data_IF_280311308717
#
_entry.id   IF_280311308717
#
_cell.length_a   1.000
_cell.length_b   1.000
_cell.length_c   1.000
_cell.angle_alpha   90.00
_cell.angle_beta   90.00
_cell.angle_gamma   90.00
#
_symmetry.space_group_name_H-M   'P 1'
#
loop_
_entity.id
_entity.type
_entity.pdbx_description
1 polymer ?
#
# COMPACT_ATOMS: atom_id res chain seq x y z
N UNK A 1 10.60 -23.22 -13.04
CA UNK A 1 10.18 -23.95 -11.71
C UNK A 1 8.82 -23.30 -11.40
N UNK A 2 9.22 -22.22 -9.95
CA UNK A 2 8.08 -21.77 -9.35
C UNK A 2 6.96 -21.10 -9.99
N UNK A 3 6.82 -20.73 -11.54
CA UNK A 3 5.86 -20.34 -11.88
C UNK A 3 4.80 -21.61 -12.09
N UNK A 4 5.43 -23.19 -12.98
CA UNK A 4 4.36 -24.26 -12.95
C UNK A 4 4.38 -24.17 -10.83
N UNK A 5 4.78 -24.62 -10.10
CA UNK A 5 3.99 -24.73 -9.37
C UNK A 5 3.47 -24.22 -8.76
N UNK A 6 3.43 -22.75 -8.52
CA UNK A 6 2.67 -21.47 -8.49
C UNK A 6 1.21 -22.00 -8.87
N UNK A 7 1.21 -22.27 -10.49
CA UNK A 7 -0.15 -22.86 -11.31
C UNK A 7 -0.67 -23.90 -10.58
N UNK A 8 0.05 -24.29 -10.50
CA UNK A 8 -0.45 -26.17 -10.37
C UNK A 8 -0.84 -25.92 -9.01
N UNK A 9 -0.63 -24.92 -7.69
CA UNK A 9 -1.08 -24.96 -6.64
C UNK A 9 -2.22 -23.94 -6.82
N UNK A 10 -2.01 -23.01 -7.21
CA UNK A 10 -3.49 -21.80 -7.90
C UNK A 10 -4.69 -23.12 -8.38
N UNK A 11 -4.54 -23.68 -9.38
CA UNK A 11 -5.53 -24.75 -9.48
C UNK A 11 -6.24 -25.48 -8.91
N UNK A 12 -5.43 -26.06 -7.64
CA UNK A 12 -5.87 -26.92 -6.40
C UNK A 12 -6.58 -26.09 -5.62
N UNK A 13 -6.21 -24.88 -5.17
CA UNK A 13 -6.65 -23.79 -4.41
C UNK A 13 -7.86 -23.32 -4.66
N UNK A 14 -8.35 -23.09 -5.71
CA UNK A 14 -9.27 -22.48 -6.18
C UNK A 14 -9.79 -23.58 -7.46
N UNK A 15 -10.32 -24.43 -7.33
CA UNK A 15 -11.12 -25.39 -8.72
C UNK A 15 -12.02 -24.54 -9.12
N UNK A 16 -12.05 -24.48 -10.19
CA UNK A 16 -13.30 -23.55 -10.88
C UNK A 16 -14.79 -24.48 -9.86
N UNK A 17 -15.48 -23.10 -9.09
CA UNK A 17 -16.72 -23.71 -8.75
C UNK A 17 -16.74 -24.12 -7.45
N UNK A 18 -15.76 -24.53 -6.35
CA UNK A 18 -15.78 -24.69 -5.33
C UNK A 18 -15.06 -23.44 -4.41
N UNK A 19 -15.41 -23.50 -2.95
CA UNK A 19 -14.96 -22.91 -1.85
C UNK A 19 -12.73 -23.07 -1.62
N UNK A 20 -12.56 -22.00 -1.75
CA UNK A 20 -10.78 -21.71 -1.76
C UNK A 20 -10.44 -22.75 -0.88
N UNK A 21 -9.27 -23.81 -0.91
CA UNK A 21 -8.81 -24.69 0.16
C UNK A 21 -8.08 -24.02 1.14
N UNK A 22 -7.61 -23.78 2.33
CA UNK A 22 -6.65 -23.36 2.83
C UNK A 22 -5.77 -24.10 3.06
N UNK A 23 -5.45 -25.62 2.76
CA UNK A 23 -4.19 -26.30 2.26
C UNK A 23 -4.63 -28.06 1.99
N UNK A 24 -3.19 -28.22 0.95
CA UNK A 24 -3.29 -29.08 -0.12
C UNK A 24 -2.21 -29.93 0.44
N UNK A 25 -2.98 -31.29 0.33
CA UNK A 25 -1.87 -32.39 0.99
C UNK A 25 -1.46 -33.25 -0.23
N UNK A 26 -0.10 -33.77 -0.74
CA UNK A 26 0.03 -34.78 -2.03
C UNK A 26 0.98 -35.90 -1.41
N UNK A 27 0.92 -36.66 -2.39
CA UNK A 27 2.06 -37.55 -2.01
C UNK A 27 3.57 -36.82 -3.24
N UNK A 28 4.19 -36.86 -2.37
CA UNK A 28 5.98 -36.74 -2.70
C UNK A 28 6.01 -36.98 -4.67
N UNK A 29 5.75 -38.15 -4.16
CA UNK A 29 6.28 -39.25 -5.83
C UNK A 29 4.91 -38.30 -6.95
N UNK A 30 3.95 -39.08 -6.65
CA UNK A 30 2.65 -38.33 -7.44
C UNK A 30 2.86 -36.71 -7.92
N UNK A 31 3.28 -35.90 -6.72
CA UNK A 31 3.88 -34.63 -7.13
C UNK A 31 5.53 -34.10 -8.25
N UNK A 32 6.00 -34.84 -7.68
CA UNK A 32 7.65 -34.82 -8.59
C UNK A 32 6.67 -35.52 -9.97
N UNK A 33 6.10 -36.12 -9.71
CA UNK A 33 5.72 -37.17 -11.31
C UNK A 33 4.60 -35.46 -12.22
N UNK A 34 3.59 -35.28 -11.78
CA UNK A 34 2.81 -34.10 -11.99
C UNK A 34 3.51 -33.37 -12.43
N UNK A 35 5.04 -33.01 -12.05
CA UNK A 35 5.86 -31.56 -12.15
C UNK A 35 7.16 -31.89 -13.54
N UNK A 36 6.70 -33.37 -13.92
CA UNK A 36 7.88 -33.96 -15.28
C UNK A 36 8.57 -34.31 -14.53
N UNK A 37 8.93 -34.74 -13.29
CA UNK A 37 10.29 -35.63 -12.65
C UNK A 37 10.14 -36.79 -12.67
N UNK A 38 9.61 -37.56 -13.75
CA UNK A 38 9.63 -39.22 -13.56
C UNK A 38 11.09 -39.37 -13.35
N UNK A 39 10.73 -40.73 -13.00
CA UNK A 39 11.77 -41.42 -11.99
C UNK A 39 12.94 -41.39 -11.34
N UNK A 40 13.17 -39.49 -10.34
CA UNK A 40 13.42 -39.17 -9.64
C UNK A 40 13.31 -39.67 -8.39
N UNK A 41 14.22 -39.91 -7.47
CA UNK A 41 14.63 -40.06 -5.84
C UNK A 41 14.03 -39.23 -5.33
N UNK A 42 13.27 -39.51 -4.08
CA UNK A 42 12.54 -38.27 -3.15
C UNK A 42 13.28 -37.17 -2.94
N UNK A 43 14.45 -37.34 -2.60
CA UNK A 43 15.29 -36.37 -1.85
C UNK A 43 15.73 -35.91 -3.12
N UNK A 44 16.28 -35.42 -4.45
CA UNK A 44 15.73 -35.30 -5.78
C UNK A 44 14.78 -34.22 -5.87
N UNK A 45 13.70 -34.92 -5.41
CA UNK A 45 12.64 -33.96 -5.96
C UNK A 45 12.68 -33.24 -5.08
N UNK A 46 12.49 -32.97 -3.85
CA UNK A 46 12.56 -33.09 -2.55
C UNK A 46 13.41 -30.84 -2.83
N UNK A 47 14.60 -31.28 -3.03
CA UNK A 47 15.66 -30.44 -3.40
C UNK A 47 15.71 -29.77 -4.73
N UNK A 48 14.58 -29.97 -5.68
CA UNK A 48 14.62 -29.27 -6.96
C UNK A 48 13.29 -28.57 -6.28
N UNK A 49 12.56 -28.95 -5.69
CA UNK A 49 11.35 -28.27 -5.64
C UNK A 49 11.75 -26.86 -4.31
N UNK A 50 12.57 -27.28 -3.75
CA UNK A 50 12.94 -26.48 -2.30
C UNK A 50 12.88 -24.67 -2.30
N UNK A 51 13.81 -24.11 -3.78
CA UNK A 51 14.13 -22.88 -4.46
C UNK A 51 12.56 -22.51 -4.91
N UNK A 52 11.61 -23.40 -5.19
CA UNK A 52 10.57 -22.85 -5.52
C UNK A 52 9.80 -22.79 -4.44
N UNK A 53 9.49 -23.45 -3.13
CA UNK A 53 9.12 -23.47 -2.16
C UNK A 53 9.44 -22.06 -1.56
N UNK A 54 10.29 -22.28 -1.40
CA UNK A 54 10.91 -20.53 -0.72
C UNK A 54 10.83 -19.36 -1.65
N UNK A 55 10.77 -19.57 -2.65
CA UNK A 55 10.03 -17.79 -3.38
C UNK A 55 8.90 -17.97 -3.40
N UNK A 56 7.61 -19.16 -3.32
CA UNK A 56 6.53 -19.26 -2.38
C UNK A 56 6.46 -18.40 -1.20
N UNK A 57 6.81 -18.98 -0.34
CA UNK A 57 7.24 -18.23 1.06
C UNK A 57 7.32 -16.97 1.30
N UNK A 58 8.60 -16.45 0.67
CA UNK A 58 8.73 -15.51 0.62
C UNK A 58 7.53 -14.10 0.18
N UNK A 59 7.08 -14.93 -0.92
CA UNK A 59 5.77 -13.80 -1.66
C UNK A 59 4.67 -13.62 -1.11
N UNK A 60 4.79 -14.84 0.12
CA UNK A 60 3.43 -15.00 0.83
C UNK A 60 2.36 -15.84 0.74
N UNK A 61 2.72 -16.43 -0.36
CA UNK A 61 1.45 -17.07 -1.33
C UNK A 61 1.38 -18.70 -0.31
N UNK A 62 2.35 -19.28 0.11
CA UNK A 62 2.63 -20.17 1.12
C UNK A 62 2.82 -19.57 2.64
N UNK A 63 2.37 -20.63 3.80
CA UNK A 63 2.52 -20.19 5.31
C UNK A 63 3.77 -21.13 5.16
N UNK A 64 3.46 -22.02 4.75
CA UNK A 64 4.02 -23.15 5.61
C UNK A 64 4.40 -24.54 4.33
N UNK A 65 5.25 -25.06 4.40
CA UNK A 65 5.45 -26.61 3.45
C UNK A 65 5.78 -27.38 4.37
N UNK A 66 5.24 -28.66 4.52
CA UNK A 66 5.48 -30.01 5.56
C UNK A 66 5.52 -30.90 5.02
N UNK A 67 6.96 -31.57 5.30
CA UNK A 67 7.08 -32.94 4.84
C UNK A 67 6.85 -34.22 6.07
N UNK A 68 5.77 -34.59 5.21
CA UNK A 68 5.22 -35.88 6.39
C UNK A 68 5.75 -37.50 5.93
N UNK A 69 5.92 -38.32 7.09
CA UNK A 69 6.22 -39.67 5.93
C UNK A 69 7.52 -39.89 6.23
N UNK A 70 7.83 -41.24 5.69
CA UNK A 70 9.18 -41.89 5.44
C UNK A 70 9.16 -42.37 4.01
N UNK A 71 10.20 -42.55 3.33
CA UNK A 71 10.43 -43.64 2.29
C UNK A 71 9.33 -43.13 1.00
N UNK A 72 8.72 -44.02 0.30
CA UNK A 72 7.61 -44.04 -0.76
C UNK A 72 6.11 -43.33 -0.16
N UNK A 73 6.01 -43.26 1.10
CA UNK A 73 4.61 -42.60 1.67
C UNK A 73 4.86 -41.34 1.86
N UNK A 74 5.91 -40.89 1.66
CA UNK A 74 6.52 -39.10 2.09
C UNK A 74 5.27 -38.70 1.55
N UNK A 75 4.95 -37.57 2.23
CA UNK A 75 3.86 -36.24 2.08
C UNK A 75 4.63 -34.96 2.03
N UNK A 76 3.80 -33.87 0.86
CA UNK A 76 3.88 -32.16 1.36
C UNK A 76 2.60 -32.06 1.55
N UNK A 77 2.55 -31.32 2.51
CA UNK A 77 1.06 -30.53 2.78
C UNK A 77 1.97 -28.89 3.14
N UNK A 78 0.65 -28.54 1.32
CA UNK A 78 1.40 -26.95 1.28
C UNK A 78 -0.07 -26.00 2.58
N UNK A 79 0.78 -25.36 2.80
CA UNK A 79 -0.77 -24.32 3.58
C UNK A 79 -0.58 -22.99 3.04
N UNK A 80 -1.50 -22.28 2.58
CA UNK A 80 -1.85 -21.43 1.55
C UNK A 80 -1.93 -20.65 2.64
N UNK A 81 -1.00 -19.10 1.88
CA UNK A 81 -1.53 -17.82 2.97
C UNK A 81 -2.77 -16.98 2.33
N UNK A 82 -3.30 -16.19 3.68
CA UNK A 82 -4.85 -15.95 3.55
C UNK A 82 -4.21 -14.85 2.39
N UNK A 83 -4.92 -15.59 1.08
CA UNK A 83 -5.85 -14.09 -0.20
C UNK A 83 -6.86 -13.84 1.14
N UNK A 84 -6.66 -12.61 0.89
CA UNK A 84 -7.39 -11.16 1.97
C UNK A 84 -8.65 -12.11 1.69
N UNK A 85 -9.56 -12.53 2.49
CA UNK A 85 -11.39 -12.95 2.21
C UNK A 85 -11.93 -12.11 1.44
N UNK A 86 -12.35 -12.15 0.93
CA UNK A 86 -13.38 -11.25 -0.33
C UNK A 86 -13.63 -9.89 0.43
N UNK A 87 -13.66 -9.25 0.62
CA UNK A 87 -13.74 -7.76 1.37
C UNK A 87 -15.32 -7.86 1.68
N UNK A 88 -15.68 -7.59 2.65
CA UNK A 88 -17.20 -7.69 3.06
C UNK A 88 -17.90 -6.62 2.25
N UNK A 89 -18.58 -7.18 1.35
CA UNK A 89 -19.24 -6.36 -0.21
C UNK A 89 -20.26 -4.99 0.91
N UNK A 90 -20.55 -5.53 1.94
CA UNK A 90 -22.09 -4.92 2.81
C UNK A 90 -20.93 -3.47 3.60
N UNK A 91 -19.67 -3.75 3.75
CA UNK A 91 -18.70 -3.19 4.68
C UNK A 91 -17.94 -2.04 3.56
N UNK A 92 -17.94 -2.50 2.35
CA UNK A 92 -16.93 -1.73 1.02
C UNK A 92 -17.93 -1.10 0.68
N UNK A 93 -19.45 -0.95 0.86
CA UNK A 93 -20.64 -0.33 0.31
C UNK A 93 -21.00 0.60 1.49
N UNK A 94 -20.60 -0.04 2.52
CA UNK A 94 -21.11 1.11 3.53
C UNK A 94 -20.00 2.63 3.41
N UNK A 95 -18.65 1.93 3.35
CA UNK A 95 -17.46 2.96 2.93
C UNK A 95 -17.70 4.38 1.75
N UNK A 96 -18.27 3.34 0.38
CA UNK A 96 -18.49 3.80 -0.62
C UNK A 96 -19.50 4.92 -0.70
N UNK A 97 -20.33 4.62 0.20
CA UNK A 97 -21.63 5.67 1.06
C UNK A 97 -21.35 6.86 1.51
N UNK A 98 -20.30 6.42 2.48
CA UNK A 98 -19.65 7.45 2.94
C UNK A 98 -18.95 8.16 2.36
N UNK A 99 -18.41 8.44 1.41
CA UNK A 99 -17.82 9.27 0.62
C UNK A 99 -16.18 8.29 -0.28
N UNK A 100 -15.84 7.41 -0.01
CA UNK A 100 -14.82 6.75 -0.20
C UNK A 100 -14.55 6.06 -1.29
N UNK A 101 -13.33 6.26 -1.98
CA UNK A 101 -12.98 5.46 -3.75
C UNK A 101 -13.57 4.17 -3.14
N UNK A 102 -13.99 3.48 -3.71
CA UNK A 102 -14.35 1.79 -3.98
C UNK A 102 -12.90 1.12 -3.80
N UNK A 103 -11.73 1.44 -4.51
CA UNK A 103 -10.30 0.89 -4.30
C UNK A 103 -9.72 1.23 -2.75
N UNK A 104 -10.00 2.44 -2.71
CA UNK A 104 -9.75 2.81 -0.86
C UNK A 104 -11.00 2.23 -0.14
N UNK A 105 -12.10 2.15 -0.97
CA UNK A 105 -12.56 1.25 0.71
C UNK A 105 -12.58 -0.48 0.71
N UNK A 106 -12.12 -0.90 -0.25
CA UNK A 106 -11.51 -2.52 -0.31
C UNK A 106 -10.30 -2.45 0.36
N UNK A 107 -9.29 -1.35 0.47
CA UNK A 107 -8.08 -1.31 0.84
C UNK A 107 -8.39 -1.39 2.71
N UNK A 108 -9.61 -0.36 2.92
CA UNK A 108 -9.34 -0.07 4.54
C UNK A 108 -10.25 -1.15 5.09
N UNK A 109 -11.47 -1.97 4.33
CA UNK A 109 -12.04 -2.67 4.87
C UNK A 109 -10.97 -4.42 5.23
N UNK A 110 -10.41 -4.23 4.31
CA UNK A 110 -9.22 -5.53 4.19
C UNK A 110 -8.04 -5.27 6.08
N UNK A 111 -7.87 -4.10 5.75
CA UNK A 111 -7.05 -3.55 7.03
C UNK A 111 -7.60 -3.47 8.53
N UNK A 112 -9.14 -3.05 8.22
CA UNK A 112 -9.94 -2.57 9.36
C UNK A 112 -11.13 -2.64 9.47
N UNK A 113 -11.45 -3.96 9.18
CA UNK A 113 -12.91 -4.50 9.05
C UNK A 113 -13.46 -4.45 10.30
N UNK A 114 -12.66 -5.19 11.17
CA UNK A 114 -13.87 -4.92 12.64
C UNK A 114 -14.23 -3.26 13.23
N UNK A 115 -13.32 -2.54 12.79
CA UNK A 115 -13.48 -0.88 12.99
C UNK A 115 -14.57 -0.47 12.29
N UNK A 116 -14.87 -0.75 10.94
CA UNK A 116 -15.60 0.44 10.24
C UNK A 116 -17.22 0.50 10.15
N UNK A 117 -17.68 0.19 10.99
CA UNK A 117 -19.14 0.68 11.75
C UNK A 117 -19.02 1.56 12.59
N UNK A 118 -18.14 0.96 13.57
CA UNK A 118 -17.79 2.21 14.53
C UNK A 118 -17.18 3.37 14.63
N UNK A 119 -16.40 3.19 13.16
CA UNK A 119 -15.51 4.22 12.60
C UNK A 119 -16.53 5.07 11.95
N UNK A 120 -17.75 4.67 11.13
CA UNK A 120 -18.67 5.55 10.04
C UNK A 120 -19.31 5.98 10.75
N UNK A 121 -20.09 5.45 12.42
CA UNK A 121 -20.62 5.69 12.84
C UNK A 121 -20.22 7.20 13.67
N UNK A 122 -18.72 7.05 14.40
CA UNK A 122 -18.43 7.97 15.19
C UNK A 122 -18.40 9.42 13.72
N UNK A 123 -17.85 8.81 12.72
CA UNK A 123 -18.08 9.95 11.61
C UNK A 123 -19.51 10.37 11.69
N UNK A 124 -20.23 9.81 11.16
CA UNK A 124 -21.64 10.36 11.34
C UNK A 124 -21.83 11.80 12.38
N UNK A 125 -21.34 11.28 13.91
CA UNK A 125 -21.57 12.20 14.40
C UNK A 125 -20.60 13.53 14.19
N UNK A 126 -19.41 13.58 14.02
CA UNK A 126 -18.31 14.13 13.74
C UNK A 126 -19.28 15.16 12.73
N UNK A 127 -19.87 14.70 11.36
CA UNK A 127 -20.46 15.09 10.55
C UNK A 127 -21.40 16.41 11.08
N UNK A 128 -22.45 15.75 12.12
CA UNK A 128 -23.89 16.40 12.43
C UNK A 128 -23.21 17.25 13.35
N UNK A 129 -22.33 17.06 14.06
CA UNK A 129 -21.89 17.96 15.23
C UNK A 129 -20.88 19.11 14.37
N UNK A 130 -20.89 18.99 12.99
CA UNK A 130 -19.62 20.43 12.78
C UNK A 130 -21.03 21.56 12.25
N UNK A 131 -20.44 22.66 12.63
CA UNK A 131 -21.39 24.11 12.25
C UNK A 131 -20.79 24.53 11.29
N UNK A 132 -19.56 23.68 10.40
CA UNK A 132 -19.13 23.94 8.99
C UNK A 132 -19.12 23.12 8.05
N UNK A 133 -19.98 22.94 6.68
CA UNK A 133 -19.69 21.37 6.14
C UNK A 133 -18.01 21.19 5.71
N UNK A 134 -18.02 19.77 6.24
CA UNK A 134 -16.30 19.73 6.26
C UNK A 134 -16.10 19.19 4.86
N UNK A 135 -15.49 20.03 4.24
CA UNK A 135 -14.71 19.96 2.50
C UNK A 135 -14.25 18.94 2.55
N UNK A 136 -13.49 18.32 3.16
CA UNK A 136 -12.61 16.87 3.18
C UNK A 136 -13.27 15.18 3.60
N UNK A 137 -14.45 15.11 3.46
CA UNK A 137 -15.38 13.97 3.91
C UNK A 137 -14.06 12.88 3.51
N UNK A 138 -13.29 12.30 2.62
CA UNK A 138 -12.66 11.58 2.39
C UNK A 138 -11.60 11.18 3.03
N UNK A 139 -11.00 12.46 3.61
CA UNK A 139 -9.42 12.78 4.02
C UNK A 139 -9.79 12.82 5.62
N UNK A 140 -10.79 13.42 6.21
CA UNK A 140 -11.44 13.02 7.45
C UNK A 140 -11.88 11.77 7.96
N UNK A 141 -12.52 10.70 7.17
CA UNK A 141 -13.09 9.25 7.18
C UNK A 141 -11.52 8.64 7.02
N UNK A 142 -10.97 8.62 6.68
CA UNK A 142 -9.43 7.99 6.34
C UNK A 142 -8.36 8.22 7.93
N UNK A 143 -8.49 9.57 8.33
CA UNK A 143 -7.62 9.90 9.39
C UNK A 143 -8.54 9.32 11.01
N UNK A 144 -9.71 9.10 10.86
CA UNK A 144 -10.20 8.40 12.09
C UNK A 144 -9.98 7.21 11.88
N UNK A 145 -9.58 6.23 10.68
CA UNK A 145 -9.20 4.72 11.00
C UNK A 145 -8.06 4.77 11.54
N UNK A 146 -6.73 5.82 11.00
CA UNK A 146 -5.57 5.75 11.32
C UNK A 146 -5.10 6.40 12.96
N UNK A 147 -5.92 7.26 13.25
CA UNK A 147 -5.26 8.03 14.70
C UNK A 147 -7.06 8.35 15.15
N UNK A 148 -7.66 6.98 15.51
CA UNK A 148 -8.70 6.61 16.08
C UNK A 148 -8.90 7.34 17.55
N UNK A 149 -8.04 7.33 18.31
CA UNK A 149 -7.23 7.98 19.60
C UNK A 149 -7.78 10.12 19.26
N UNK A 150 -8.24 10.21 18.71
CA UNK A 150 -8.21 11.90 18.43
C UNK A 150 -9.51 12.20 18.41
N UNK A 151 -10.28 10.99 18.37
CA UNK A 151 -11.84 11.08 17.95
C UNK A 151 -12.59 10.52 18.91
N UNK A 152 -11.81 9.70 20.28
CA UNK A 152 -12.65 8.66 21.03
C UNK A 152 -13.63 9.58 21.20
N UNK A 153 -13.50 10.91 22.28
CA UNK A 153 -15.15 11.22 22.33
C UNK A 153 -16.51 10.98 21.26
N UNK A 154 -16.28 10.74 19.99
CA UNK A 154 -17.05 10.31 18.90
C UNK A 154 -17.62 8.92 19.03
N UNK A 155 -16.54 7.66 19.32
CA UNK A 155 -16.97 6.61 19.29
C UNK A 155 -17.26 5.96 20.72
N UNK A 156 -17.44 6.66 21.99
CA UNK A 156 -17.91 6.29 23.40
C UNK A 156 -19.61 6.77 22.45
N UNK A 157 -20.86 5.50 22.88
CA UNK A 157 -22.31 6.22 22.60
C UNK A 157 -22.84 6.65 24.29
N UNK A 158 -21.75 7.05 25.02
CA UNK A 158 -22.63 7.44 26.51
C UNK A 158 -22.73 8.86 26.55
N UNK A 159 -22.45 10.06 25.64
CA UNK A 159 -22.85 11.27 25.77
C UNK A 159 -24.01 11.57 24.69
N UNK A 160 -24.83 10.71 24.55
CA UNK A 160 -25.93 11.33 23.58
C UNK A 160 -27.24 12.14 24.74
N UNK A 161 -26.97 12.31 25.81
CA UNK A 161 -28.05 12.40 26.89
C UNK A 161 -26.89 13.98 27.90
N UNK A 162 -26.44 14.74 27.71
CA UNK A 162 -26.34 15.96 28.39
C UNK A 162 -26.69 17.04 27.09
N UNK A 163 -27.64 17.91 27.16
CA UNK A 163 -27.54 19.25 26.53
C UNK A 163 -27.03 20.31 27.44
N UNK A 164 -25.95 20.85 26.86
CA UNK A 164 -25.62 21.90 27.61
C UNK A 164 -24.34 22.79 28.81
N UNK A 165 -23.65 23.41 28.53
CA UNK A 165 -24.23 24.78 27.60
C UNK A 165 -22.57 24.72 27.32
N UNK A 166 -22.43 25.79 25.81
CA UNK A 166 -21.20 26.50 25.44
C UNK A 166 -19.94 26.09 26.10
N UNK A 167 -18.61 25.27 25.28
CA UNK A 167 -17.29 25.38 25.27
C UNK A 167 -17.37 26.37 23.99
N UNK A 168 -16.72 27.66 24.14
CA UNK A 168 -15.69 28.23 23.16
C UNK A 168 -14.98 27.32 22.59
N UNK A 169 -15.18 26.71 21.35
CA UNK A 169 -13.33 26.47 20.75
C UNK A 169 -12.20 27.68 20.97
N UNK A 170 -11.08 27.05 21.17
CA UNK A 170 -9.98 28.09 21.37
C UNK A 170 -9.92 29.03 20.43
N UNK A 171 -10.76 30.44 19.77
CA UNK A 171 -10.59 31.36 19.16
C UNK A 171 -9.06 31.36 19.09
N UNK A 172 -8.16 30.88 17.89
CA UNK A 172 -7.14 31.43 17.12
C UNK A 172 -7.70 32.06 15.96
N UNK A 173 -7.98 33.32 16.21
CA UNK A 173 -8.04 34.36 15.24
C UNK A 173 -7.41 34.59 14.85
N UNK A 174 -6.74 33.95 13.05
CA UNK A 174 -6.28 34.45 11.92
C UNK A 174 -5.18 35.40 12.14
N UNK A 175 -4.29 35.31 11.99
CA UNK A 175 -3.17 35.96 11.43
C UNK A 175 -1.75 34.88 10.99
N UNK A 176 -1.19 34.60 9.31
CA UNK A 176 -1.00 35.52 8.46
C UNK A 176 -0.79 34.31 7.70
N UNK A 177 -0.71 34.48 6.49
CA UNK A 177 -0.21 34.27 5.03
C UNK A 177 1.21 33.80 5.21
N UNK A 178 1.17 32.04 5.24
CA UNK A 178 2.58 31.75 5.15
C UNK A 178 2.59 30.81 4.14
N UNK A 179 3.10 31.51 2.84
CA UNK A 179 4.32 30.79 2.41
C UNK A 179 4.74 29.76 2.42
N UNK A 180 5.14 28.62 1.85
CA UNK A 180 5.96 27.73 1.61
C UNK A 180 7.34 28.24 2.52
N UNK A 181 7.02 27.37 3.10
CA UNK A 181 8.19 27.82 4.55
C UNK A 181 8.79 26.18 5.04
N UNK A 182 9.54 25.30 4.62
CA UNK A 182 9.79 24.28 4.59
C UNK A 182 9.63 24.20 6.41
N UNK A 183 9.54 23.08 6.58
CA UNK A 183 9.12 22.45 8.34
C UNK A 183 11.16 22.29 8.40
N UNK A 184 12.12 23.40 8.50
CA UNK A 184 13.44 22.80 9.66
C UNK A 184 12.50 22.00 10.93
N UNK A 185 13.87 20.70 10.90
CA UNK A 185 13.26 20.38 12.34
C UNK A 185 12.52 19.30 13.15
N UNK A 186 12.45 18.15 12.21
CA UNK A 186 12.52 17.00 12.87
C UNK A 186 13.93 16.26 12.06
N UNK A 187 14.63 16.10 12.64
CA UNK A 187 15.78 15.63 11.63
C UNK A 187 15.53 14.44 11.76
N UNK A 188 14.72 13.41 12.44
CA UNK A 188 14.33 12.16 12.26
C UNK A 188 13.27 11.47 11.42
N UNK A 189 12.73 13.16 11.20
CA UNK A 189 11.70 12.57 9.59
C UNK A 189 11.93 12.88 8.48
N UNK A 190 13.18 13.48 8.13
CA UNK A 190 13.80 13.86 7.08
C UNK A 190 14.73 12.94 6.67
N UNK A 191 15.29 11.78 7.92
CA UNK A 191 16.21 11.07 7.81
C UNK A 191 15.55 9.83 7.69
N UNK A 192 14.39 9.14 7.85
CA UNK A 192 13.79 8.53 7.55
C UNK A 192 13.45 8.44 6.40
N UNK A 193 12.99 9.89 6.11
CA UNK A 193 12.16 9.91 4.33
C UNK A 193 13.48 9.50 3.43
N UNK A 194 14.64 9.98 3.71
CA UNK A 194 16.07 9.86 3.23
C UNK A 194 16.22 8.55 3.06
N UNK A 195 16.09 7.73 4.24
CA UNK A 195 16.26 6.25 4.33
C UNK A 195 15.49 5.31 3.04
N UNK A 196 13.95 5.50 3.62
CA UNK A 196 12.95 5.04 2.92
C UNK A 196 13.24 5.10 1.01
N UNK A 197 13.99 6.64 0.79
CA UNK A 197 14.59 6.99 -0.45
C UNK A 197 15.39 5.73 -1.02
N UNK A 198 16.58 6.10 -0.30
CA UNK A 198 18.26 4.87 -0.27
C UNK A 198 17.35 3.57 -0.76
N UNK A 199 16.61 3.12 0.42
CA UNK A 199 16.95 1.77 0.62
C UNK A 199 15.21 1.39 -0.47
N UNK A 200 14.79 2.12 -1.42
CA UNK A 200 14.25 2.02 -2.64
C UNK A 200 15.26 1.39 -3.96
N UNK A 201 14.70 0.32 -4.23
CA UNK A 201 15.28 -0.06 -5.69
C UNK A 201 14.99 0.72 -6.65
N UNK A 202 16.62 0.94 -7.40
CA UNK A 202 16.61 1.88 -8.41
C UNK A 202 15.50 2.04 -9.72
N UNK A 203 14.83 0.78 -9.74
CA UNK A 203 13.48 1.14 -10.68
C UNK A 203 12.55 1.36 -10.09
N UNK A 204 12.23 1.32 -8.71
CA UNK A 204 11.14 1.64 -7.61
C UNK A 204 11.64 3.45 -7.57
N UNK A 205 12.73 3.88 -7.72
CA UNK A 205 13.04 5.33 -7.63
C UNK A 205 12.52 6.15 -8.79
N UNK A 206 13.09 5.34 -10.01
CA UNK A 206 12.56 5.90 -11.12
C UNK A 206 10.91 5.87 -11.52
N UNK A 207 10.09 5.09 -11.26
CA UNK A 207 8.86 5.24 -11.62
C UNK A 207 8.45 5.94 -10.59
N UNK A 208 8.65 6.49 -9.63
CA UNK A 208 8.27 7.18 -8.58
C UNK A 208 8.95 8.66 -8.99
N UNK A 209 9.37 8.73 -9.55
CA UNK A 209 10.12 10.11 -9.76
C UNK A 209 9.33 10.52 -11.14
N UNK A 210 9.38 9.55 -12.17
CA UNK A 210 8.63 9.89 -13.51
C UNK A 210 7.06 9.61 -12.77
N UNK A 211 6.24 9.41 -12.26
CA UNK A 211 5.25 9.85 -11.58
C UNK A 211 4.99 11.39 -11.18
N UNK A 212 5.55 11.86 -10.33
CA UNK A 212 5.93 13.10 -9.91
C UNK A 212 6.25 13.81 -10.52
N UNK A 213 6.81 13.44 -12.02
CA UNK A 213 7.25 14.71 -13.02
C UNK A 213 5.90 15.06 -13.74
N UNK A 214 4.96 13.46 -14.32
CA UNK A 214 3.92 13.96 -14.81
C UNK A 214 2.66 14.43 -13.89
N UNK A 215 2.80 14.20 -12.74
CA UNK A 215 1.88 15.05 -12.19
C UNK A 215 1.95 16.49 -11.89
N UNK A 216 3.16 16.72 -12.01
CA UNK A 216 3.63 18.12 -11.48
C UNK A 216 4.23 19.06 -12.78
N UNK A 217 4.80 18.28 -13.49
CA UNK A 217 5.51 19.02 -14.55
C UNK A 217 5.12 18.71 -15.99
N UNK A 218 3.59 17.87 -16.22
CA UNK A 218 3.89 17.50 -17.60
C UNK A 218 3.58 18.91 -18.34
N UNK A 219 2.88 19.76 -17.99
CA UNK A 219 3.03 20.74 -18.95
C UNK A 219 4.20 21.96 -19.19
N UNK A 220 5.41 20.82 -18.89
CA UNK A 220 6.66 22.18 -18.88
C UNK A 220 7.91 21.06 -19.26
N UNK A 221 7.43 20.19 -19.44
CA UNK A 221 8.54 18.78 -19.66
C UNK A 221 8.05 18.21 -20.92
N UNK A 222 9.03 17.17 -21.93
CA UNK A 222 8.29 16.48 -22.29
C UNK A 222 8.72 14.98 -21.62
N UNK A 223 7.79 14.04 -22.06
CA UNK A 223 8.02 13.03 -21.96
C UNK A 223 9.27 12.07 -22.29
N UNK A 224 10.01 12.57 -23.18
CA UNK A 224 11.85 12.26 -23.25
C UNK A 224 12.34 12.79 -22.02
N UNK A 225 12.15 13.86 -21.80
CA UNK A 225 12.85 14.83 -20.79
C UNK A 225 13.25 14.42 -19.16
N UNK A 226 11.15 13.64 -19.25
CA UNK A 226 11.18 13.23 -17.93
C UNK A 226 11.48 12.35 -17.75
N UNK A 227 11.67 10.87 -18.53
CA UNK A 227 12.19 9.65 -18.59
C UNK A 227 13.85 10.23 -18.24
N UNK A 228 14.60 10.90 -18.98
CA UNK A 228 15.99 10.71 -18.69
C UNK A 228 16.18 11.74 -17.07
N UNK A 229 15.22 12.46 -16.43
CA UNK A 229 15.74 12.96 -15.14
C UNK A 229 15.26 11.99 -14.05
N UNK A 230 14.15 11.05 -14.51
CA UNK A 230 13.14 9.88 -13.43
C UNK A 230 14.97 8.79 -13.87
N UNK A 231 15.97 8.57 -14.71
CA UNK A 231 16.84 7.28 -14.84
C UNK A 231 17.83 8.04 -13.92
N UNK A 232 18.06 9.18 -14.11
CA UNK A 232 19.22 10.16 -13.22
C UNK A 232 19.06 10.27 -11.83
N UNK A 233 17.59 9.99 -11.43
CA UNK A 233 17.39 9.84 -10.16
C UNK A 233 17.38 8.46 -9.58
N UNK A 234 16.82 7.26 -10.94
CA UNK A 234 16.95 6.06 -10.44
C UNK A 234 18.48 5.66 -10.39
N UNK A 235 19.37 6.04 -10.94
CA UNK A 235 21.21 5.50 -10.82
C UNK A 235 21.43 6.01 -9.97
N UNK A 236 21.38 7.20 -8.92
CA UNK A 236 21.83 8.00 -7.84
C UNK A 236 22.84 9.41 -8.04
N UNK A 237 22.57 9.81 -9.55
CA UNK A 237 23.34 10.93 -10.27
C UNK A 237 23.02 12.17 -9.39
N UNK A 238 20.97 12.19 -9.55
CA UNK A 238 20.40 13.14 -8.47
C UNK A 238 19.59 12.44 -7.32
N UNK A 239 19.44 13.53 -6.47
CA UNK A 239 19.07 13.07 -5.27
C UNK A 239 17.70 13.29 -5.20
N UNK A 240 16.94 12.24 -5.51
CA UNK A 240 15.70 12.13 -6.05
C UNK A 240 15.15 12.78 -4.79
N UNK A 241 15.11 13.02 -3.42
CA UNK A 241 14.54 14.04 -2.22
C UNK A 241 14.45 14.89 -2.10
N UNK A 242 15.70 15.87 -2.57
CA UNK A 242 16.06 17.00 -3.04
C UNK A 242 15.52 17.83 -4.41
N UNK A 243 15.13 16.61 -4.96
CA UNK A 243 14.54 16.99 -6.42
C UNK A 243 13.10 17.42 -6.46
N UNK A 244 12.66 16.08 -5.14
CA UNK A 244 11.29 16.27 -5.01
C UNK A 244 10.94 17.69 -4.17
N UNK A 245 11.76 18.31 -3.47
CA UNK A 245 11.57 19.19 -2.70
C UNK A 245 11.91 20.21 -3.74
N UNK A 246 12.56 20.52 -4.46
CA UNK A 246 12.33 21.83 -5.19
C UNK A 246 11.39 21.70 -6.36
N UNK A 247 11.00 20.67 -6.87
CA UNK A 247 9.54 20.50 -7.75
C UNK A 247 8.36 20.94 -6.32
N UNK A 248 7.98 20.65 -5.40
CA UNK A 248 7.02 21.17 -4.90
C UNK A 248 7.66 22.47 -4.57
N UNK A 249 8.28 23.23 -4.73
CA UNK A 249 8.45 24.17 -4.44
C UNK A 249 8.12 25.55 -5.25
N UNK A 250 9.30 24.48 -6.70
CA UNK A 250 8.39 25.37 -7.67
C UNK A 250 7.02 25.37 -8.35
N UNK A 251 6.19 24.36 -7.58
CA UNK A 251 5.10 24.09 -8.10
C UNK A 251 4.32 25.44 -7.07
N UNK A 252 4.83 25.33 -5.71
CA UNK A 252 4.35 26.85 -4.86
C UNK A 252 4.51 27.93 -5.21
N UNK A 253 5.52 28.49 -6.06
CA UNK A 253 6.10 29.88 -6.65
C UNK A 253 5.83 29.84 -7.82
N UNK A 254 4.96 29.06 -8.49
CA UNK A 254 4.08 29.06 -9.61
C UNK A 254 5.41 29.07 -11.13
N UNK A 255 6.76 28.89 -10.38
CA UNK A 255 8.37 29.16 -11.13
C UNK A 255 8.12 27.26 -12.06
N UNK A 256 7.77 26.85 -11.80
CA UNK A 256 7.92 25.31 -12.99
C UNK A 256 8.27 25.70 -14.27
N UNK A 257 8.27 27.04 -14.98
CA UNK A 257 9.31 27.41 -16.23
C UNK A 257 10.57 27.81 -15.87
N UNK A 258 10.55 27.96 -14.86
CA UNK A 258 12.10 28.44 -14.58
C UNK A 258 12.96 27.44 -14.15
N UNK A 259 11.95 26.21 -13.36
CA UNK A 259 12.41 24.83 -13.07
C UNK A 259 12.84 23.65 -14.37
N UNK A 260 11.92 24.09 -14.98
CA UNK A 260 12.20 23.33 -16.17
C UNK A 260 13.19 23.76 -17.35
N UNK A 261 13.39 24.85 -17.29
CA UNK A 261 14.61 25.54 -18.43
C UNK A 261 16.10 25.32 -17.50
N UNK A 262 15.92 25.18 -15.99
CA UNK A 262 17.36 24.50 -15.32
C UNK A 262 17.49 23.22 -15.48
N UNK A 263 16.57 22.11 -15.84
CA UNK A 263 16.85 20.95 -15.70
C UNK A 263 16.86 20.46 -17.54
N UNK A 264 16.68 21.47 -18.74
CA UNK A 264 16.85 21.20 -19.88
C UNK A 264 18.65 21.24 -20.12
N UNK A 265 19.53 22.20 -19.38
CA UNK A 265 20.26 22.74 -19.15
C UNK A 265 21.20 21.79 -18.46
N UNK A 266 20.58 21.04 -17.41
CA UNK A 266 21.18 19.92 -16.81
C UNK A 266 21.11 18.71 -17.41
N UNK A 267 20.44 18.14 -18.47
CA UNK A 267 20.13 16.87 -19.24
C UNK A 267 20.92 17.37 -20.57
N UNK A 268 21.43 18.43 -20.91
CA UNK A 268 22.15 18.99 -22.41
C UNK A 268 23.50 18.80 -22.35
N UNK A 269 23.98 18.60 -21.12
CA UNK A 269 25.62 17.77 -20.43
C UNK A 269 26.00 16.96 -20.86
#
# INVERSE_FOLDING_TARGET
MVRTLYRSLEERRAPLGKVPTDAYTVSTRNWGEHLGMHGWRLDKIRRALEPAHQELLDTAYLVEVIYTGRGEGQQITYRFGQVAAPPNTELVALLTRNGLSAPNAVKTVQAYAAQVEATVAAFGRVVSQARTPVKNRQGLLVDMFRNPERYAEYFSSESAAESGPAREFPKKTRSVTKTVEAPAGDEDWEAQQAKAWREMRPEARERRMLSLLQMMMGDHLSAEEMAVISTLVGNGTLDGLEFSRRLTRALADKTQVDLAAEFRVLIEV
#
